data_IF_392000030532
#
_entry.id   IF_392000030532
#
_cell.length_a   1.000
_cell.length_b   1.000
_cell.length_c   1.000
_cell.angle_alpha   90.00
_cell.angle_beta   90.00
_cell.angle_gamma   90.00
#
_symmetry.space_group_name_H-M   'P 1'
#
loop_
_entity.id
_entity.type
_entity.pdbx_description
1 polymer ?
#
# COMPACT_ATOMS: atom_id res chain seq x y z
N UNK A 1 -47.16 -8.58 9.00
CA UNK A 1 -45.86 -8.10 9.44
C UNK A 1 -45.30 -6.87 8.90
N UNK A 2 -45.43 -6.06 9.20
CA UNK A 2 -44.61 -4.73 8.64
C UNK A 2 -43.25 -5.00 7.87
N UNK A 3 -42.71 -4.99 6.39
CA UNK A 3 -41.37 -5.41 6.20
C UNK A 3 -40.93 -3.94 6.32
N UNK A 4 -39.69 -3.99 7.41
CA UNK A 4 -39.03 -2.86 7.86
C UNK A 4 -38.22 -2.77 6.83
N UNK A 5 -38.77 -1.21 6.03
CA UNK A 5 -37.75 -0.70 5.27
C UNK A 5 -36.63 -0.20 5.68
N UNK A 6 -35.12 -1.35 5.37
CA UNK A 6 -34.58 -0.60 5.84
C UNK A 6 -33.91 0.69 6.04
N UNK A 7 -33.69 1.52 6.12
CA UNK A 7 -33.27 2.84 6.18
C UNK A 7 -32.43 2.68 5.12
N UNK A 8 -32.17 3.20 3.75
CA UNK A 8 -31.24 3.86 2.86
C UNK A 8 -29.71 4.02 3.48
N UNK A 9 -28.67 3.10 3.56
CA UNK A 9 -27.58 3.31 4.38
C UNK A 9 -26.94 4.37 3.07
N UNK A 10 -26.50 5.71 3.92
CA UNK A 10 -26.00 6.92 3.43
C UNK A 10 -24.52 6.89 3.35
N UNK A 11 -23.79 7.86 2.20
CA UNK A 11 -22.61 7.09 2.45
C UNK A 11 -21.69 8.34 3.57
N UNK A 12 -20.83 7.43 4.11
CA UNK A 12 -20.21 7.44 5.06
C UNK A 12 -19.33 8.66 5.12
N UNK A 13 -18.82 9.36 3.65
CA UNK A 13 -18.34 10.59 3.96
C UNK A 13 -18.17 11.83 4.00
N UNK A 14 -20.14 11.73 2.68
CA UNK A 14 -20.62 13.15 2.55
C UNK A 14 -22.34 12.90 3.23
N UNK A 15 -22.59 11.61 3.86
CA UNK A 15 -23.74 11.77 4.54
C UNK A 15 -25.22 11.82 3.70
N UNK A 16 -24.80 12.10 2.82
CA UNK A 16 -26.43 12.61 1.81
C UNK A 16 -26.78 11.65 0.46
N UNK A 17 -25.41 11.21 0.27
CA UNK A 17 -25.98 10.05 -1.41
C UNK A 17 -26.06 8.80 -0.66
N UNK A 18 -26.62 7.65 -1.32
CA UNK A 18 -26.72 6.45 -1.10
C UNK A 18 -24.99 5.38 -1.37
N UNK A 19 -25.06 4.23 -0.82
CA UNK A 19 -23.92 3.82 -0.95
C UNK A 19 -24.25 2.96 -2.15
N UNK A 20 -22.87 2.62 -3.11
CA UNK A 20 -22.82 1.75 -4.13
C UNK A 20 -21.25 1.40 -4.23
N UNK A 21 -20.07 1.81 -3.14
CA UNK A 21 -19.06 1.04 -3.27
C UNK A 21 -18.70 0.94 -2.10
N UNK A 22 -17.34 0.08 -2.17
CA UNK A 22 -17.27 -0.74 -2.73
C UNK A 22 -17.99 -1.98 -2.58
N UNK A 23 -18.55 -2.67 -3.85
CA UNK A 23 -19.37 -3.97 -4.15
C UNK A 23 -18.40 -4.98 -3.05
N UNK A 24 -19.90 -5.58 -2.54
CA UNK A 24 -19.51 -6.10 -1.10
C UNK A 24 -19.55 -5.48 0.08
N UNK A 25 -19.10 -4.62 0.45
CA UNK A 25 -19.09 -3.51 1.46
C UNK A 25 -19.35 -2.33 0.96
N UNK A 26 -20.58 -2.30 0.58
CA UNK A 26 -21.17 -0.53 -0.02
C UNK A 26 -20.89 0.67 1.46
N UNK A 27 -19.79 1.38 1.40
CA UNK A 27 -19.77 2.55 2.29
C UNK A 27 -20.50 3.72 2.35
N UNK A 28 -19.63 4.04 0.73
CA UNK A 28 -19.44 4.97 -0.17
C UNK A 28 -20.21 5.22 -1.03
N UNK A 29 -20.82 6.73 -1.74
CA UNK A 29 -21.35 6.58 -2.85
C UNK A 29 -20.30 7.21 -3.74
N UNK A 30 -20.84 6.54 -5.11
CA UNK A 30 -19.54 6.21 -6.10
C UNK A 30 -18.27 7.47 -5.93
N UNK A 31 -19.00 8.95 -6.39
CA UNK A 31 -17.60 10.21 -6.46
C UNK A 31 -17.09 10.14 -5.20
N UNK A 32 -17.82 9.50 -4.01
CA UNK A 32 -16.70 10.29 -2.96
C UNK A 32 -15.83 8.58 -2.45
N UNK A 33 -16.14 7.76 -3.24
CA UNK A 33 -15.18 6.47 -3.38
C UNK A 33 -14.22 6.78 -4.30
N UNK A 34 -14.38 7.31 -5.60
CA UNK A 34 -13.75 7.81 -6.36
C UNK A 34 -12.37 8.35 -6.36
N UNK A 35 -13.08 9.69 -4.92
CA UNK A 35 -12.18 10.45 -4.52
C UNK A 35 -11.58 10.22 -3.68
N UNK A 36 -11.63 9.42 -3.22
CA UNK A 36 -10.59 8.27 -1.93
C UNK A 36 -9.75 7.23 -2.34
N UNK A 37 -9.89 7.26 -3.56
CA UNK A 37 -9.15 5.93 -4.47
C UNK A 37 -7.74 7.00 -4.99
N UNK A 38 -8.68 8.70 -5.50
CA UNK A 38 -7.82 9.23 -5.77
C UNK A 38 -6.77 9.96 -4.71
N UNK A 39 -6.96 10.13 -4.21
CA UNK A 39 -6.25 10.60 -2.18
C UNK A 39 -5.08 9.62 -2.31
N UNK A 40 -5.24 7.82 -2.44
CA UNK A 40 -4.58 7.24 -2.17
C UNK A 40 -3.38 6.90 -2.96
N UNK A 41 -3.82 6.94 -4.55
CA UNK A 41 -2.69 7.26 -5.74
C UNK A 41 -1.89 8.61 -5.53
N UNK A 42 -2.27 9.23 -5.00
CA UNK A 42 -1.16 10.84 -4.67
C UNK A 42 0.12 10.57 -3.34
N UNK A 43 -1.00 9.49 -2.35
CA UNK A 43 -0.11 9.19 -1.56
C UNK A 43 1.03 8.28 -2.15
N UNK A 44 0.22 7.33 -2.45
CA UNK A 44 1.18 5.59 -3.03
C UNK A 44 2.08 6.35 -4.33
N UNK A 45 2.24 7.70 -4.96
CA UNK A 45 3.33 7.92 -5.78
C UNK A 45 4.13 9.23 -4.99
N UNK A 46 4.04 9.03 -3.42
CA UNK A 46 5.04 9.76 -2.88
C UNK A 46 6.40 8.55 -2.53
N UNK A 47 5.80 6.96 -2.62
CA UNK A 47 6.44 5.99 -2.53
C UNK A 47 7.43 5.88 -3.68
N UNK A 48 8.70 5.84 -3.71
CA UNK A 48 9.69 5.08 -4.52
C UNK A 48 10.14 3.72 -4.75
N UNK A 49 9.65 2.74 -5.17
CA UNK A 49 10.67 1.27 -5.35
C UNK A 49 12.03 1.72 -6.27
N UNK A 50 12.67 1.31 -6.01
CA UNK A 50 14.16 1.40 -6.94
C UNK A 50 14.77 -0.16 -6.74
N UNK A 51 14.86 -0.86 -7.62
CA UNK A 51 15.93 -1.93 -7.69
C UNK A 51 16.80 -2.07 -8.12
N UNK A 52 17.94 -2.91 -6.12
CA UNK A 52 19.08 -2.28 -6.06
C UNK A 52 19.93 -3.80 -7.30
N UNK A 53 18.94 -5.05 -6.90
CA UNK A 53 19.83 -6.36 -7.35
C UNK A 53 19.19 -7.18 -8.46
N UNK A 54 19.62 -7.18 -9.16
CA UNK A 54 19.15 -8.38 -10.49
C UNK A 54 19.73 -9.18 -10.65
N UNK A 55 18.67 -10.77 -10.17
CA UNK A 55 19.47 -11.91 -10.84
C UNK A 55 18.01 -12.64 -11.93
N UNK A 56 18.25 -13.79 -11.94
CA UNK A 56 17.55 -14.75 -12.94
C UNK A 56 15.93 -14.86 -11.81
N UNK A 57 16.12 -15.24 -11.00
CA UNK A 57 14.98 -15.52 -10.01
C UNK A 57 14.85 -15.19 -8.92
N UNK A 58 15.96 -14.01 -8.38
CA UNK A 58 15.39 -12.57 -7.43
C UNK A 58 15.51 -11.36 -7.19
N UNK A 59 14.93 -10.41 -7.28
CA UNK A 59 15.25 -9.24 -7.19
C UNK A 59 15.31 -8.56 -5.95
N UNK A 60 16.22 -7.49 -5.64
CA UNK A 60 16.41 -6.65 -3.99
C UNK A 60 15.81 -5.43 -4.52
N UNK A 61 14.88 -4.70 -3.58
CA UNK A 61 14.82 -3.00 -3.71
C UNK A 61 15.18 -2.64 -2.69
N UNK A 62 15.22 -1.33 -2.81
CA UNK A 62 15.09 -0.24 -2.06
C UNK A 62 14.10 0.72 -2.11
N UNK A 63 13.73 0.89 -0.62
CA UNK A 63 12.00 1.94 -0.49
C UNK A 63 12.38 3.20 -0.37
N UNK A 64 11.99 4.07 -1.20
CA UNK A 64 11.95 5.09 -0.40
C UNK A 64 10.85 6.10 -0.20
N UNK A 65 10.60 6.95 0.66
CA UNK A 65 9.62 7.83 0.70
C UNK A 65 9.79 9.15 -0.15
N UNK A 66 8.97 10.14 -0.43
CA UNK A 66 9.24 11.42 -0.71
C UNK A 66 9.99 12.69 0.31
N UNK A 67 9.23 12.29 1.92
CA UNK A 67 9.61 13.03 3.04
C UNK A 67 11.23 12.42 3.77
N UNK A 68 11.70 11.75 2.66
CA UNK A 68 13.29 10.58 3.02
C UNK A 68 14.14 11.00 2.73
N UNK A 69 14.99 11.53 3.07
CA UNK A 69 16.46 11.29 2.06
C UNK A 69 16.93 9.65 2.11
N UNK A 70 17.00 8.70 2.76
CA UNK A 70 17.60 7.58 2.98
C UNK A 70 16.23 6.47 2.45
N UNK A 71 16.34 5.06 2.54
CA UNK A 71 15.26 3.81 2.32
C UNK A 71 14.89 3.79 3.72
N UNK A 72 13.32 3.64 3.51
CA UNK A 72 12.34 3.55 4.72
C UNK A 72 12.30 2.10 4.86
N UNK A 73 12.69 0.89 3.79
CA UNK A 73 12.39 0.00 3.95
C UNK A 73 12.92 -0.71 2.67
N UNK A 74 13.06 -2.04 2.64
CA UNK A 74 14.11 -2.90 1.64
C UNK A 74 12.82 -3.77 1.12
N UNK A 75 12.83 -4.53 0.02
CA UNK A 75 11.99 -5.60 -0.85
C UNK A 75 13.16 -6.86 -1.13
N UNK A 76 12.93 -8.00 -0.85
CA UNK A 76 13.40 -9.04 -1.77
C UNK A 76 12.31 -9.71 -2.39
N UNK A 77 12.64 -10.11 -3.72
CA UNK A 77 11.52 -11.38 -4.61
C UNK A 77 12.51 -11.97 -4.55
N UNK A 78 11.85 -13.26 -4.53
CA UNK A 78 12.44 -14.79 -4.91
C UNK A 78 11.52 -15.50 -5.66
N UNK A 79 11.45 -15.82 -7.01
CA UNK A 79 11.11 -16.66 -7.60
C UNK A 79 11.01 -18.13 -7.72
N UNK A 80 10.47 -18.82 -7.53
CA UNK A 80 10.28 -20.19 -7.33
C UNK A 80 10.57 -21.47 -8.67
N UNK A 81 9.96 -20.74 -9.46
CA UNK A 81 9.22 -20.91 -10.68
C UNK A 81 7.76 -21.39 -10.68
N UNK A 82 7.24 -21.31 -9.89
CA UNK A 82 5.63 -20.96 -9.77
C UNK A 82 5.23 -20.09 -9.01
N UNK A 83 5.55 -19.56 -7.75
CA UNK A 83 5.03 -18.54 -6.99
C UNK A 83 6.20 -17.87 -6.84
N UNK A 84 5.59 -16.04 -6.00
CA UNK A 84 6.39 -15.28 -6.34
C UNK A 84 6.47 -15.02 -4.67
N UNK A 85 7.73 -14.80 -3.66
CA UNK A 85 7.80 -15.02 -2.09
C UNK A 85 8.67 -13.57 -2.14
N UNK A 86 8.17 -13.04 -1.60
CA UNK A 86 8.36 -11.38 -0.86
C UNK A 86 8.47 -11.40 0.51
N UNK A 87 9.66 -10.84 0.87
CA UNK A 87 10.29 -10.38 2.21
C UNK A 87 9.96 -8.65 2.00
N UNK A 88 9.15 -8.02 2.65
CA UNK A 88 9.79 -6.74 3.13
C UNK A 88 9.86 -6.25 4.31
N UNK A 89 10.97 -5.42 4.32
CA UNK A 89 11.77 -4.84 5.72
C UNK A 89 11.14 -3.62 5.76
N UNK A 90 10.26 -3.25 6.60
CA UNK A 90 10.56 -2.01 6.74
C UNK A 90 10.94 -1.03 8.49
N UNK A 91 11.70 -0.09 7.86
CA UNK A 91 12.88 0.52 9.09
C UNK A 91 12.06 1.62 9.82
N UNK A 92 12.42 1.50 11.10
CA UNK A 92 11.70 2.38 12.05
C UNK A 92 12.29 3.69 12.18
N UNK A 93 12.27 4.17 11.01
CA UNK A 93 13.06 5.76 10.08
C UNK A 93 11.24 6.41 9.85
N UNK A 94 10.24 5.64 9.45
CA UNK A 94 9.50 5.85 9.16
C UNK A 94 7.50 5.92 9.46
N UNK A 95 7.01 6.63 9.74
CA UNK A 95 5.98 6.34 10.52
C UNK A 95 4.77 5.73 9.88
N UNK A 96 5.00 3.93 9.61
CA UNK A 96 4.60 3.37 8.93
C UNK A 96 2.58 2.88 9.24
N UNK A 97 2.48 3.36 10.27
CA UNK A 97 1.20 3.03 11.26
C UNK A 97 0.71 4.20 11.52
N UNK A 98 0.43 5.30 10.48
CA UNK A 98 0.16 6.52 11.24
C UNK A 98 -0.56 6.25 9.23
N UNK A 99 -1.67 7.31 9.69
CA UNK A 99 -2.85 7.02 8.65
C UNK A 99 -2.03 7.82 7.75
N UNK A 100 -1.72 7.34 6.22
CA UNK A 100 -1.66 8.08 5.09
C UNK A 100 -2.21 9.17 4.61
N UNK A 101 -3.59 9.40 4.88
CA UNK A 101 -3.98 10.59 4.43
C UNK A 101 -5.23 11.11 5.74
N UNK A 102 -5.73 12.05 5.54
CA UNK A 102 -6.83 12.84 6.03
C UNK A 102 -8.21 12.54 5.24
N UNK A 103 -9.32 12.34 5.47
CA UNK A 103 -10.49 12.59 4.65
C UNK A 103 -11.62 12.37 6.06
N UNK A 104 -12.10 13.62 5.93
CA UNK A 104 -13.01 14.04 6.99
C UNK A 104 -14.24 12.79 7.13
N UNK A 105 -15.05 12.16 8.37
CA UNK A 105 -16.04 11.28 8.10
C UNK A 105 -15.43 9.93 7.07
N UNK A 106 -14.08 9.66 6.94
CA UNK A 106 -13.62 8.42 6.34
C UNK A 106 -13.90 7.21 7.68
N UNK A 107 -14.33 6.27 7.67
CA UNK A 107 -14.32 5.21 8.60
C UNK A 107 -12.89 4.42 8.37
N UNK A 108 -12.46 4.78 7.40
CA UNK A 108 -11.52 3.87 6.98
C UNK A 108 -10.35 4.13 6.63
N UNK A 109 -9.44 4.64 7.07
CA UNK A 109 -8.28 5.52 7.10
C UNK A 109 -7.04 4.24 6.84
N UNK A 110 -6.37 4.40 5.82
CA UNK A 110 -5.55 3.39 5.77
C UNK A 110 -3.52 4.15 6.05
N UNK A 111 -3.07 3.15 7.08
CA UNK A 111 -1.66 3.26 7.01
C UNK A 111 -0.75 3.76 6.05
N UNK A 112 0.03 3.56 5.80
CA UNK A 112 1.24 4.10 5.01
C UNK A 112 1.84 2.94 4.67
N UNK A 113 1.97 1.68 5.50
CA UNK A 113 1.98 0.17 5.57
C UNK A 113 1.48 -0.36 4.88
N UNK A 114 -0.27 0.01 4.81
CA UNK A 114 -1.10 -0.84 3.41
C UNK A 114 -0.85 -0.14 2.34
N UNK A 115 -0.72 1.17 2.11
CA UNK A 115 -0.62 1.65 0.48
C UNK A 115 0.39 1.30 -0.08
N UNK A 116 1.56 0.80 0.65
CA UNK A 116 2.80 0.25 0.21
C UNK A 116 2.94 -1.02 -0.23
N UNK A 117 1.64 -1.95 0.18
CA UNK A 117 1.25 -3.00 -0.34
C UNK A 117 1.27 -3.26 -1.54
N UNK A 118 0.12 -1.60 -1.88
CA UNK A 118 -0.42 -1.81 -3.41
C UNK A 118 0.43 -1.34 -4.45
N UNK A 119 1.73 -0.27 -3.77
CA UNK A 119 2.74 0.02 -4.61
C UNK A 119 3.65 -1.06 -4.70
N UNK A 120 3.80 -2.28 -3.89
CA UNK A 120 4.58 -3.43 -4.01
C UNK A 120 3.74 -3.89 -5.26
N UNK A 121 2.44 -4.61 -5.60
CA UNK A 121 1.67 -5.24 -6.09
C UNK A 121 1.97 -4.60 -7.56
N UNK A 122 1.46 -3.32 -8.01
CA UNK A 122 1.74 -2.62 -8.80
C UNK A 122 3.18 -2.36 -9.77
N UNK A 123 4.19 -2.05 -8.98
CA UNK A 123 5.44 -1.68 -9.08
C UNK A 123 6.21 -2.73 -9.25
N UNK A 124 6.34 -3.89 -8.55
CA UNK A 124 7.00 -5.03 -8.51
C UNK A 124 6.04 -6.54 -8.72
N UNK A 125 5.38 -6.85 -8.44
CA UNK A 125 4.15 -8.21 -8.67
C UNK A 125 3.96 -7.86 -9.97
N UNK A 126 3.09 -7.39 -10.78
CA UNK A 126 2.65 -7.30 -12.06
C UNK A 126 3.51 -7.21 -12.96
N UNK A 127 4.84 -6.80 -12.56
CA UNK A 127 5.78 -6.86 -13.78
C UNK A 127 6.36 -8.08 -13.84
N UNK A 128 6.29 -8.69 -12.58
CA UNK A 128 6.39 -10.61 -12.40
C UNK A 128 5.61 -11.40 -13.08
N UNK A 129 4.27 -10.34 -13.44
CA UNK A 129 3.24 -11.36 -14.17
C UNK A 129 2.57 -11.82 -13.39
N UNK A 130 2.27 -10.79 -11.89
CA UNK A 130 1.10 -11.06 -11.46
C UNK A 130 0.42 -12.20 -11.13
N UNK A 131 0.98 -13.43 -10.75
CA UNK A 131 1.03 -14.91 -10.47
C UNK A 131 0.35 -14.77 -8.64
N UNK A 132 0.69 -16.15 -8.47
CA UNK A 132 0.20 -16.23 -6.80
C UNK A 132 1.52 -15.59 -6.24
N UNK A 133 1.68 -14.90 -5.17
CA UNK A 133 2.49 -14.29 -4.43
C UNK A 133 2.00 -14.24 -3.01
N UNK A 134 3.26 -14.31 -2.39
CA UNK A 134 3.31 -14.48 -0.59
C UNK A 134 4.16 -12.69 -0.03
N UNK A 135 3.39 -12.37 0.79
CA UNK A 135 4.28 -10.90 0.96
C UNK A 135 4.27 -11.46 2.92
N UNK A 136 5.79 -11.77 3.38
CA UNK A 136 5.94 -11.55 4.59
C UNK A 136 6.53 -9.85 4.89
N UNK A 137 5.70 -9.74 6.14
CA UNK A 137 6.42 -8.06 6.53
C UNK A 137 6.89 -8.16 7.75
N UNK A 138 8.30 -7.39 8.26
CA UNK A 138 8.92 -7.46 9.30
C UNK A 138 9.46 -6.07 9.34
N UNK A 139 9.41 -5.74 10.56
CA UNK A 139 10.03 -4.49 11.53
C UNK A 139 11.74 -4.43 11.90
N UNK A 140 12.21 -3.77 11.51
CA UNK A 140 13.64 -3.83 11.76
C UNK A 140 13.78 -3.31 13.23
N UNK A 141 14.51 -3.55 14.00
CA UNK A 141 14.96 -2.69 15.70
C UNK A 141 15.97 -1.43 15.37
N UNK A 142 16.51 -2.22 14.17
CA UNK A 142 17.77 -0.97 13.65
C UNK A 142 17.55 -0.50 12.24
N UNK A 143 17.90 1.05 12.44
CA UNK A 143 17.66 1.60 11.74
C UNK A 143 19.06 0.93 10.25
N UNK A 144 18.59 1.34 8.95
CA UNK A 144 19.81 0.70 8.11
C UNK A 144 21.37 0.84 8.08
N UNK A 145 22.13 -0.09 7.84
CA UNK A 145 23.54 -0.24 8.00
C UNK A 145 24.53 0.89 7.99
N UNK A 146 24.83 1.78 8.41
CA UNK A 146 24.98 2.88 9.09
C UNK A 146 26.22 3.43 7.53
N UNK A 147 26.59 2.40 6.77
CA UNK A 147 27.50 2.76 5.43
C UNK A 147 27.37 1.97 4.59
N UNK A 148 26.36 2.90 3.49
CA UNK A 148 26.85 2.63 2.13
C UNK A 148 27.21 3.97 1.01
N UNK A 149 28.73 3.79 0.90
CA UNK A 149 29.07 4.99 0.41
C UNK A 149 28.32 5.65 -1.01
N UNK A 150 27.02 4.63 -1.77
CA UNK A 150 26.45 5.65 -3.00
C UNK A 150 27.29 5.64 -4.17
N UNK A 151 28.32 5.12 -4.27
CA UNK A 151 28.97 5.36 -5.82
C UNK A 151 28.47 4.32 -7.02
N UNK A 152 27.45 4.66 -7.88
CA UNK A 152 27.55 3.83 -9.25
C UNK A 152 28.31 4.83 -10.27
#
# INVERSE_FOLDING_TARGET
MARKIAEPLRCALCGTRDVSDPRGDERYCRECWEKKIAVEDIVAREFTVKRYIRAQSAEKYLIFHSTQKRPVGQLQVIDDGYDLFLTLLIYPVFSWDEAAYHLENDPEQRSFAEILVDVIAADVIEPWGGGKWHLEVFRTATPDPEDWNGEM
#
